data_IF_114364953683
#
_entry.id   IF_114364953683
#
_cell.length_a   1.000
_cell.length_b   1.000
_cell.length_c   1.000
_cell.angle_alpha   90.00
_cell.angle_beta   90.00
_cell.angle_gamma   90.00
#
_symmetry.space_group_name_H-M   'P 1'
#
loop_
_entity.id
_entity.type
_entity.pdbx_description
1 polymer ?
#
# COMPACT_ATOMS: atom_id res chain seq x y z
N UNK A 1 -19.67 -24.38 -12.15
CA UNK A 1 -19.02 -24.74 -10.74
C UNK A 1 -19.69 -24.71 -9.54
N UNK A 2 -20.20 -24.79 -8.90
CA UNK A 2 -21.45 -24.12 -7.63
C UNK A 2 -20.10 -24.32 -6.74
N UNK A 3 -19.96 -23.77 -5.99
CA UNK A 3 -18.83 -23.81 -4.53
C UNK A 3 -19.34 -23.01 -3.21
N UNK A 4 -19.60 -23.89 -2.56
CA UNK A 4 -19.25 -23.45 -0.82
C UNK A 4 -20.58 -23.26 -0.57
N UNK A 5 -21.25 -23.64 1.20
CA UNK A 5 -22.34 -23.49 1.56
C UNK A 5 -23.17 -21.97 1.73
N UNK A 6 -24.06 -21.85 1.99
CA UNK A 6 -24.61 -19.79 1.68
C UNK A 6 -23.79 -19.77 2.80
N UNK A 7 -22.84 -18.18 2.30
CA UNK A 7 -22.26 -17.28 2.82
C UNK A 7 -22.81 -16.35 2.72
N UNK A 8 -23.25 -15.97 4.38
CA UNK A 8 -23.61 -14.84 4.59
C UNK A 8 -22.95 -13.67 4.95
N UNK A 9 -23.48 -12.60 4.19
CA UNK A 9 -22.37 -11.60 4.46
C UNK A 9 -22.82 -10.27 4.86
N UNK A 10 -22.26 -9.79 6.59
CA UNK A 10 -23.13 -9.12 6.96
C UNK A 10 -21.90 -7.70 6.75
N UNK A 11 -22.77 -6.40 6.53
CA UNK A 11 -21.86 -5.13 5.83
C UNK A 11 -22.46 -4.01 6.33
N UNK A 12 -21.50 -3.23 7.15
CA UNK A 12 -21.39 -2.12 8.14
C UNK A 12 -20.60 -1.09 7.38
N UNK A 13 -21.55 -0.05 7.11
CA UNK A 13 -20.98 1.26 6.51
C UNK A 13 -20.99 2.17 7.31
N UNK A 14 -19.91 2.42 8.11
CA UNK A 14 -19.89 3.68 8.87
C UNK A 14 -19.46 4.80 7.68
N UNK A 15 -20.00 5.77 8.51
CA UNK A 15 -20.05 7.39 7.40
C UNK A 15 -19.87 8.84 8.06
N UNK A 16 -18.96 9.55 7.50
CA UNK A 16 -19.30 10.89 7.77
C UNK A 16 -20.46 11.70 7.47
N UNK A 17 -21.16 13.00 8.21
CA UNK A 17 -22.79 13.20 7.87
C UNK A 17 -22.38 13.91 6.09
N UNK A 18 -21.16 14.48 5.82
CA UNK A 18 -20.73 14.88 4.39
C UNK A 18 -20.51 14.13 3.33
N UNK A 19 -20.60 13.08 3.63
CA UNK A 19 -20.33 11.72 2.53
C UNK A 19 -21.42 11.22 2.65
N UNK A 20 -22.74 11.43 3.00
CA UNK A 20 -24.19 10.72 3.10
C UNK A 20 -24.06 9.65 2.04
N UNK A 21 -24.38 10.67 0.45
CA UNK A 21 -25.01 9.57 -0.57
C UNK A 21 -23.73 9.32 -1.05
N UNK A 22 -22.52 9.15 -0.64
CA UNK A 22 -21.42 7.91 -1.13
C UNK A 22 -21.55 7.09 -0.47
N UNK A 23 -21.84 6.83 0.72
CA UNK A 23 -22.12 5.72 1.51
C UNK A 23 -23.74 5.21 1.37
N UNK A 24 -24.46 5.78 0.99
CA UNK A 24 -26.05 4.91 0.42
C UNK A 24 -25.34 4.56 -0.47
N UNK A 25 -24.65 5.54 -2.08
CA UNK A 25 -24.76 4.94 -3.24
C UNK A 25 -23.32 3.09 -2.78
N UNK A 26 -22.74 3.14 -1.82
CA UNK A 26 -21.85 1.81 -1.66
C UNK A 26 -22.70 0.86 -0.88
N UNK A 27 -23.53 1.49 0.13
CA UNK A 27 -24.60 0.44 0.67
C UNK A 27 -25.34 -0.07 -0.18
N UNK A 28 -26.02 0.55 -1.22
CA UNK A 28 -27.17 0.07 -1.83
C UNK A 28 -26.50 -0.40 -3.08
N UNK A 29 -25.77 0.00 -3.88
CA UNK A 29 -24.70 -1.18 -5.29
C UNK A 29 -24.11 -2.65 -4.58
N UNK A 30 -23.56 -2.25 -2.82
CA UNK A 30 -23.12 -3.82 -2.63
C UNK A 30 -24.35 -4.44 -2.56
N UNK A 31 -25.07 -4.20 -1.53
CA UNK A 31 -26.22 -5.05 -1.30
C UNK A 31 -26.73 -5.31 -2.59
N UNK A 32 -27.25 -4.59 -3.33
CA UNK A 32 -28.01 -5.42 -4.60
C UNK A 32 -26.91 -6.05 -5.83
N UNK A 33 -25.89 -5.75 -5.52
CA UNK A 33 -24.97 -6.95 -6.14
C UNK A 33 -24.57 -8.08 -5.71
N UNK A 34 -24.51 -8.23 -4.57
CA UNK A 34 -24.50 -9.54 -3.82
C UNK A 34 -25.76 -9.98 -3.45
N UNK A 35 -26.67 -9.03 -3.43
CA UNK A 35 -28.42 -10.12 -3.54
C UNK A 35 -28.52 -10.74 -5.07
N UNK A 36 -28.17 -9.98 -5.82
CA UNK A 36 -28.59 -10.27 -7.15
C UNK A 36 -27.75 -11.63 -7.53
N UNK A 37 -26.76 -12.16 -6.89
CA UNK A 37 -26.18 -13.41 -6.99
C UNK A 37 -26.48 -14.14 -5.95
N UNK A 38 -27.36 -13.68 -5.42
CA UNK A 38 -28.51 -14.90 -4.63
C UNK A 38 -27.85 -15.01 -2.47
N UNK A 39 -26.63 -14.29 -2.47
CA UNK A 39 -26.27 -14.47 -1.20
C UNK A 39 -26.98 -13.65 -0.23
N UNK A 40 -27.18 -14.32 0.88
CA UNK A 40 -27.86 -13.79 2.31
C UNK A 40 -27.11 -12.23 2.23
N UNK A 41 -27.45 -11.45 2.32
CA UNK A 41 -26.65 -9.99 2.67
C UNK A 41 -27.60 -9.45 4.15
N UNK A 42 -27.00 -9.36 4.98
CA UNK A 42 -27.25 -8.26 6.30
C UNK A 42 -26.77 -7.02 5.98
N UNK A 43 -27.18 -5.75 6.13
CA UNK A 43 -26.41 -4.61 5.88
C UNK A 43 -26.76 -3.47 6.69
N UNK A 44 -25.68 -2.76 7.70
CA UNK A 44 -26.40 -1.80 7.98
C UNK A 44 -25.37 -0.39 7.65
N UNK A 45 -26.05 1.05 7.96
CA UNK A 45 -25.06 2.00 7.40
C UNK A 45 -25.28 3.44 8.45
N UNK A 46 -24.10 3.32 8.99
CA UNK A 46 -24.22 4.00 10.83
C UNK A 46 -23.43 5.68 10.35
N UNK A 47 -24.04 6.77 11.25
CA UNK A 47 -22.84 7.65 11.15
C UNK A 47 -22.01 7.28 12.05
N UNK A 48 -20.75 7.78 11.74
CA UNK A 48 -19.13 7.43 12.55
C UNK A 48 -18.73 7.56 13.73
N UNK A 49 -19.51 8.43 14.03
CA UNK A 49 -19.67 8.84 15.55
C UNK A 49 -20.80 8.49 16.59
N UNK A 50 -22.07 8.43 15.96
CA UNK A 50 -22.87 6.89 16.43
C UNK A 50 -22.59 6.09 16.87
N UNK A 51 -22.21 5.48 15.49
CA UNK A 51 -22.01 4.04 15.13
C UNK A 51 -22.97 2.74 15.39
N UNK A 52 -22.47 1.70 15.43
CA UNK A 52 -24.14 0.31 15.36
C UNK A 52 -24.91 0.35 16.74
N UNK A 53 -26.02 1.08 16.78
CA UNK A 53 -27.03 0.78 18.12
C UNK A 53 -27.58 -0.70 18.12
N UNK A 54 -27.79 -0.53 19.47
CA UNK A 54 -28.22 -2.16 19.69
C UNK A 54 -29.32 -2.60 18.75
N UNK A 55 -29.94 -1.49 18.49
CA UNK A 55 -31.39 -1.53 17.47
C UNK A 55 -31.14 -2.13 15.93
N UNK A 56 -29.84 -1.71 16.03
CA UNK A 56 -29.41 -1.78 14.09
C UNK A 56 -28.58 -3.08 14.35
N UNK A 57 -27.99 -3.84 15.82
CA UNK A 57 -27.66 -5.56 16.01
C UNK A 57 -28.59 -6.09 15.49
N UNK A 58 -29.59 -5.80 16.55
CA UNK A 58 -31.06 -6.87 16.07
C UNK A 58 -31.74 -7.20 14.85
N UNK A 59 -31.31 -5.58 14.16
CA UNK A 59 -31.94 -6.21 12.76
C UNK A 59 -31.25 -6.43 11.70
N UNK A 60 -29.91 -6.57 12.09
CA UNK A 60 -28.80 -7.46 10.99
C UNK A 60 -29.30 -8.72 11.60
N UNK A 61 -29.16 -9.08 12.98
CA UNK A 61 -29.11 -10.59 13.08
C UNK A 61 -31.12 -10.79 12.75
N UNK A 62 -32.09 -10.40 12.53
CA UNK A 62 -33.51 -10.54 11.94
C UNK A 62 -33.12 -10.72 10.43
N UNK A 63 -32.26 -9.93 9.64
CA UNK A 63 -31.64 -10.23 8.26
C UNK A 63 -31.20 -11.21 8.12
N UNK A 64 -30.35 -11.76 8.93
CA UNK A 64 -29.50 -12.73 8.45
C UNK A 64 -30.32 -13.79 8.95
N UNK A 65 -30.99 -14.07 10.22
CA UNK A 65 -31.66 -15.67 10.88
C UNK A 65 -30.52 -15.56 11.56
N UNK A 66 -31.15 -16.54 12.50
CA UNK A 66 -30.61 -16.95 13.68
C UNK A 66 -29.12 -18.37 13.13
N UNK A 67 -28.24 -18.38 14.37
CA UNK A 67 -27.14 -19.06 13.74
C UNK A 67 -26.48 -19.29 12.25
N UNK A 68 -26.99 -18.56 11.50
CA UNK A 68 -26.36 -18.81 10.27
C UNK A 68 -24.82 -17.97 10.36
N UNK A 69 -24.03 -18.91 9.96
CA UNK A 69 -22.73 -18.23 9.98
C UNK A 69 -22.78 -17.42 8.86
N UNK A 70 -21.69 -16.42 9.08
CA UNK A 70 -21.51 -14.83 8.09
C UNK A 70 -19.86 -14.53 8.27
N UNK A 71 -19.82 -13.95 6.94
CA UNK A 71 -18.39 -13.05 6.79
C UNK A 71 -18.80 -11.77 6.88
N UNK A 72 -18.12 -10.59 7.51
CA UNK A 72 -18.22 -9.39 7.86
C UNK A 72 -16.85 -8.24 7.05
N UNK A 73 -17.89 -8.04 6.84
CA UNK A 73 -17.39 -6.18 5.93
C UNK A 73 -17.55 -5.36 6.71
N UNK A 74 -16.23 -4.59 7.52
CA UNK A 74 -16.71 -2.92 7.71
C UNK A 74 -16.08 -2.24 6.88
N UNK A 75 -16.83 -1.08 6.15
CA UNK A 75 -16.78 0.26 5.24
C UNK A 75 -16.76 1.41 6.20
N UNK A 76 -15.47 1.90 5.84
CA UNK A 76 -15.45 3.20 6.70
C UNK A 76 -15.22 4.12 5.86
N UNK A 77 -16.20 5.23 5.54
CA UNK A 77 -16.19 6.37 4.34
C UNK A 77 -15.88 7.79 5.31
N UNK A 78 -14.44 8.49 4.90
CA UNK A 78 -14.02 9.53 5.74
C UNK A 78 -13.63 10.61 5.19
N UNK A 79 -13.26 11.51 5.03
CA UNK A 79 -12.44 12.20 4.80
C UNK A 79 -11.26 12.36 4.84
N UNK A 80 -10.32 12.80 3.86
CA UNK A 80 -8.56 12.96 3.62
C UNK A 80 -8.04 14.25 4.37
N UNK A 81 -7.15 14.15 5.27
CA UNK A 81 -7.40 15.50 6.13
C UNK A 81 -5.54 15.63 5.66
N UNK A 82 -4.89 16.62 4.80
CA UNK A 82 -3.52 17.33 4.76
C UNK A 82 -2.68 17.53 5.89
N UNK A 83 -3.43 17.50 7.04
CA UNK A 83 -2.03 17.49 8.17
C UNK A 83 -2.40 16.06 9.15
N UNK A 84 -2.82 15.07 8.59
CA UNK A 84 -2.75 13.73 9.08
C UNK A 84 -3.92 13.85 10.60
N UNK A 85 -4.19 12.59 11.01
CA UNK A 85 -5.51 11.96 11.65
C UNK A 85 -7.01 12.00 11.06
N UNK A 86 -8.20 11.48 11.87
CA UNK A 86 -9.18 11.30 11.01
C UNK A 86 -10.39 11.74 11.19
N UNK A 87 -11.10 12.24 11.00
CA UNK A 87 -12.81 13.26 11.09
C UNK A 87 -13.41 12.85 11.49
N UNK A 88 -13.97 13.01 13.11
CA UNK A 88 -15.16 12.40 13.99
C UNK A 88 -15.79 13.52 14.36
N UNK A 89 -16.66 14.20 13.01
CA UNK A 89 -17.73 15.19 13.21
C UNK A 89 -18.89 15.67 12.34
N UNK A 90 -20.13 15.42 13.29
CA UNK A 90 -21.08 15.84 12.97
C UNK A 90 -21.36 16.83 12.76
N UNK A 91 -22.50 17.39 11.31
CA UNK A 91 -22.23 18.96 11.74
C UNK A 91 -24.17 18.72 12.26
N UNK A 92 -24.62 18.14 13.54
CA UNK A 92 -25.57 18.47 14.33
C UNK A 92 -24.63 18.80 15.66
N UNK A 93 -25.84 19.77 15.97
CA UNK A 93 -25.22 20.22 17.53
C UNK A 93 -23.87 21.55 17.73
N UNK A 94 -23.95 21.72 19.06
CA UNK A 94 -23.26 22.56 19.19
C UNK A 94 -21.61 22.06 19.36
N UNK A 95 -20.85 20.78 19.11
CA UNK A 95 -19.95 20.28 18.72
C UNK A 95 -19.32 20.79 17.77
N UNK A 96 -18.01 21.29 18.06
CA UNK A 96 -17.49 22.30 17.07
C UNK A 96 -16.43 20.60 16.20
N UNK A 97 -16.66 20.96 14.62
CA UNK A 97 -15.54 19.91 13.75
C UNK A 97 -14.14 19.77 14.73
N UNK A 98 -14.41 18.65 15.41
CA UNK A 98 -13.16 17.63 16.43
C UNK A 98 -12.80 16.63 15.44
N UNK A 99 -11.10 17.00 14.78
CA UNK A 99 -10.79 15.90 14.83
C UNK A 99 -10.22 14.95 16.07
N UNK A 100 -10.02 13.75 15.67
CA UNK A 100 -9.29 12.62 16.59
C UNK A 100 -8.27 12.29 16.19
N UNK A 101 -7.30 11.68 16.85
CA UNK A 101 -5.98 10.49 16.84
C UNK A 101 -6.70 9.86 16.21
N UNK A 102 -5.49 8.58 15.44
CA UNK A 102 -6.07 7.70 14.46
C UNK A 102 -5.82 6.62 15.91
N UNK A 103 -5.76 6.57 16.77
CA UNK A 103 -6.19 5.47 17.76
C UNK A 103 -7.45 5.61 18.15
N UNK A 104 -7.79 6.58 18.83
CA UNK A 104 -9.26 7.01 18.93
C UNK A 104 -10.68 6.34 18.33
N UNK A 105 -9.75 6.51 16.67
CA UNK A 105 -11.04 6.52 15.54
C UNK A 105 -10.96 5.23 15.66
N UNK A 106 -9.70 4.45 15.44
CA UNK A 106 -10.30 2.61 14.92
C UNK A 106 -10.59 2.30 16.34
N UNK A 107 -10.11 2.44 17.52
CA UNK A 107 -10.93 1.83 18.79
C UNK A 107 -12.22 1.88 18.66
N UNK A 108 -13.08 2.94 18.28
CA UNK A 108 -14.27 3.36 17.96
C UNK A 108 -15.03 2.73 17.00
N UNK A 109 -14.55 2.40 16.09
CA UNK A 109 -14.33 1.42 15.00
C UNK A 109 -14.67 -0.01 15.39
N UNK A 110 -13.34 -0.49 15.74
CA UNK A 110 -13.71 -1.55 16.37
C UNK A 110 -14.30 -2.09 17.59
N UNK A 111 -14.45 -0.90 18.44
CA UNK A 111 -15.71 -1.63 19.48
C UNK A 111 -16.80 -1.74 19.24
N UNK A 112 -17.84 -0.90 18.27
CA UNK A 112 -19.05 -0.43 17.38
C UNK A 112 -19.51 -2.18 17.13
N UNK A 113 -18.31 -3.05 16.45
CA UNK A 113 -18.85 -4.16 16.23
C UNK A 113 -17.55 -5.48 16.87
N UNK A 114 -17.16 -4.91 17.56
CA UNK A 114 -16.28 -6.76 18.28
C UNK A 114 -17.68 -8.00 18.67
N UNK A 115 -19.06 -7.15 18.80
CA UNK A 115 -19.16 -8.77 18.97
C UNK A 115 -19.81 -9.20 17.50
N UNK A 116 -20.19 -8.71 16.32
CA UNK A 116 -20.15 -9.23 15.36
C UNK A 116 -19.33 -9.05 14.41
N UNK A 117 -17.76 -8.83 14.61
CA UNK A 117 -16.31 -9.40 14.40
C UNK A 117 -16.31 -10.42 14.83
N UNK A 118 -16.12 -10.83 16.30
CA UNK A 118 -15.94 -11.75 17.20
C UNK A 118 -16.51 -13.11 16.83
N UNK A 119 -17.60 -13.34 16.08
CA UNK A 119 -18.89 -14.20 15.68
C UNK A 119 -18.34 -14.27 14.32
N UNK A 120 -17.99 -14.03 13.30
CA UNK A 120 -17.93 -13.95 11.88
C UNK A 120 -16.93 -15.13 11.97
N UNK A 121 -16.89 -15.51 10.27
CA UNK A 121 -16.00 -16.70 10.32
C UNK A 121 -14.10 -16.14 9.27
N UNK A 122 -15.40 -14.52 8.48
CA UNK A 122 -13.72 -13.85 8.48
C UNK A 122 -14.35 -12.41 8.57
N UNK A 123 -13.54 -11.74 8.99
CA UNK A 123 -13.97 -9.98 9.64
C UNK A 123 -12.77 -8.99 8.95
N UNK A 124 -13.27 -8.32 7.91
CA UNK A 124 -12.36 -6.90 6.76
C UNK A 124 -12.36 -5.91 7.36
N UNK A 125 -12.10 -4.98 7.07
CA UNK A 125 -11.86 -3.60 7.30
C UNK A 125 -11.67 -2.95 5.57
N UNK A 126 -12.15 -2.38 5.07
CA UNK A 126 -12.11 -1.39 3.96
C UNK A 126 -12.38 -0.05 3.90
N UNK A 127 -11.18 0.98 3.69
CA UNK A 127 -11.32 2.19 3.48
C UNK A 127 -11.59 3.14 2.66
N UNK A 128 -12.33 3.71 2.46
CA UNK A 128 -13.28 4.92 1.27
C UNK A 128 -12.52 6.27 1.90
N UNK A 129 -11.85 6.69 0.52
CA UNK A 129 -11.26 8.20 0.74
C UNK A 129 -10.47 8.63 1.96
N UNK A 130 -9.60 7.74 2.20
CA UNK A 130 -8.98 7.76 3.82
C UNK A 130 -7.25 8.18 3.28
N UNK A 131 -6.36 8.29 1.92
CA UNK A 131 -5.40 8.31 1.54
C UNK A 131 -4.40 9.05 1.98
N UNK A 132 -4.73 10.58 2.24
CA UNK A 132 -3.65 11.18 3.43
C UNK A 132 -3.69 11.21 4.51
N UNK A 133 -4.53 10.49 5.36
CA UNK A 133 -4.49 10.13 6.84
C UNK A 133 -3.03 9.07 6.87
N UNK A 134 -2.77 8.62 5.58
CA UNK A 134 -2.29 7.44 5.96
C UNK A 134 -0.39 7.78 5.80
N UNK A 135 0.01 9.59 5.62
CA UNK A 135 1.00 10.41 5.57
C UNK A 135 1.57 10.17 6.52
N UNK A 136 0.89 10.48 7.91
CA UNK A 136 1.41 10.15 9.72
C UNK A 136 2.48 9.76 9.46
N UNK A 137 3.84 9.83 10.39
CA UNK A 137 4.54 8.65 10.36
C UNK A 137 4.56 7.69 11.01
N UNK A 138 3.37 7.51 12.06
CA UNK A 138 2.88 6.96 13.02
C UNK A 138 1.48 6.00 12.59
N UNK A 139 1.30 6.47 11.43
CA UNK A 139 -0.27 5.88 11.50
C UNK A 139 -0.38 4.59 11.27
N UNK A 140 0.67 4.12 9.86
CA UNK A 140 0.31 2.74 10.12
C UNK A 140 0.48 1.70 11.16
N UNK A 141 1.69 1.87 11.94
CA UNK A 141 2.00 1.45 13.01
C UNK A 141 0.61 1.34 14.52
N UNK A 142 0.08 2.67 14.39
CA UNK A 142 -1.42 2.70 14.86
C UNK A 142 -2.16 1.71 14.78
N UNK A 143 -2.75 1.67 13.28
CA UNK A 143 -3.26 0.72 12.94
C UNK A 143 -3.11 -0.75 12.64
N UNK A 144 -2.02 -0.95 12.77
CA UNK A 144 -1.59 -2.38 13.42
C UNK A 144 -1.05 -2.60 14.82
N UNK A 145 -1.13 -1.81 15.18
CA UNK A 145 -1.36 -1.72 16.98
C UNK A 145 -2.93 -1.91 17.37
N UNK A 146 -3.76 -1.34 17.17
CA UNK A 146 -4.92 -1.75 17.16
C UNK A 146 -5.98 -2.47 16.58
N UNK A 147 -5.10 -2.93 16.10
CA UNK A 147 -5.77 -4.41 14.98
C UNK A 147 -5.01 -5.51 15.73
N UNK A 148 -3.51 -5.70 16.58
CA UNK A 148 -3.36 -6.66 17.22
C UNK A 148 -4.25 -7.00 18.18
N UNK A 149 -4.46 -8.35 18.26
CA UNK A 149 -5.73 -9.47 19.43
C UNK A 149 -6.83 -8.96 19.12
N UNK A 150 -7.11 -8.64 17.77
CA UNK A 150 -9.09 -8.50 17.30
C UNK A 150 -8.98 -10.03 16.17
N UNK A 151 -10.15 -10.16 15.83
CA UNK A 151 -10.63 -10.73 14.81
C UNK A 151 -10.39 -10.49 13.64
N UNK A 152 -10.05 -9.30 13.24
CA UNK A 152 -9.80 -8.75 11.75
C UNK A 152 -8.86 -9.26 10.99
N UNK A 153 -9.11 -9.61 9.87
CA UNK A 153 -8.39 -10.45 9.31
C UNK A 153 -7.07 -9.48 8.41
N UNK A 154 -8.06 -8.39 8.31
CA UNK A 154 -7.42 -7.28 6.90
C UNK A 154 -7.94 -5.75 7.32
N UNK A 155 -7.59 -5.18 6.43
CA UNK A 155 -7.35 -4.08 6.07
C UNK A 155 -6.72 -3.33 4.86
N UNK A 156 -7.89 -3.10 4.15
CA UNK A 156 -7.45 -2.59 2.97
C UNK A 156 -7.57 -0.71 2.93
N UNK A 157 -6.30 -0.02 2.51
CA UNK A 157 -6.46 1.29 2.24
C UNK A 157 -6.27 1.96 1.60
N UNK A 158 -7.03 3.25 0.88
CA UNK A 158 -6.48 3.79 -0.23
C UNK A 158 -4.88 4.66 -0.05
N UNK A 159 -4.07 4.75 -0.82
CA UNK A 159 -2.53 5.34 -0.32
C UNK A 159 -2.82 6.99 -0.95
N UNK A 160 -3.59 6.91 -1.59
CA UNK A 160 -3.45 8.19 -2.56
C UNK A 160 -4.24 9.71 -1.82
N UNK A 161 -3.87 10.63 -2.43
CA UNK A 161 -3.69 12.33 -1.94
C UNK A 161 -5.13 12.74 -2.54
N UNK A 162 -5.49 12.18 -3.77
CA UNK A 162 -6.41 13.02 -4.65
C UNK A 162 -7.41 12.20 -5.86
N UNK A 163 -8.10 11.33 -4.70
CA UNK A 163 -9.53 10.96 -5.14
C UNK A 163 -10.39 10.88 -5.19
N UNK A 164 -11.09 11.59 -6.36
CA UNK A 164 -12.30 11.49 -6.59
C UNK A 164 -12.97 10.70 -5.67
N UNK A 165 -14.41 10.75 -4.94
CA UNK A 165 -15.06 10.08 -4.53
C UNK A 165 -15.93 9.25 -5.00
N UNK A 166 -15.95 9.15 -6.57
CA UNK A 166 -16.84 8.62 -7.24
C UNK A 166 -16.34 7.14 -8.02
N UNK A 167 -15.32 7.11 -7.71
CA UNK A 167 -14.24 6.06 -8.07
C UNK A 167 -13.98 5.16 -7.35
N UNK A 168 -14.72 5.31 -5.87
CA UNK A 168 -14.65 4.36 -4.87
C UNK A 168 -15.46 3.66 -4.78
N UNK A 169 -16.65 4.17 -5.22
CA UNK A 169 -18.55 3.70 -5.41
C UNK A 169 -18.44 2.68 -6.19
N UNK A 170 -17.75 2.29 -7.12
CA UNK A 170 -18.04 1.56 -8.39
C UNK A 170 -17.04 -0.22 -8.01
N UNK A 171 -15.83 0.34 -7.13
CA UNK A 171 -14.43 -1.01 -6.94
C UNK A 171 -15.31 -1.29 -5.75
N UNK A 172 -15.77 -0.47 -4.66
CA UNK A 172 -15.26 -1.86 -3.43
C UNK A 172 -16.58 -2.46 -3.35
N UNK A 173 -17.87 -2.71 -4.21
CA UNK A 173 -18.96 -3.81 -4.76
C UNK A 173 -18.15 -5.03 -5.56
N UNK A 174 -17.79 -4.78 -6.26
CA UNK A 174 -17.31 -6.08 -7.35
C UNK A 174 -16.14 -6.29 -6.56
N UNK A 175 -15.27 -6.02 -5.37
CA UNK A 175 -14.03 -6.45 -4.87
C UNK A 175 -14.53 -7.28 -3.85
N UNK A 176 -15.77 -6.76 -2.84
CA UNK A 176 -16.61 -8.08 -2.01
C UNK A 176 -17.57 -9.02 -3.14
N UNK A 177 -17.82 -8.93 -4.49
CA UNK A 177 -18.43 -9.51 -5.13
C UNK A 177 -16.98 -10.69 -5.02
N UNK A 178 -15.93 -10.43 -5.44
CA UNK A 178 -14.93 -11.19 -5.93
C UNK A 178 -14.85 -11.83 -4.32
N UNK A 179 -14.44 -11.45 -3.41
CA UNK A 179 -14.17 -12.23 -2.10
C UNK A 179 -15.21 -13.02 -1.96
N UNK A 180 -16.38 -12.59 -1.56
CA UNK A 180 -17.62 -13.45 -0.74
C UNK A 180 -17.98 -14.58 -2.01
N UNK A 181 -18.16 -14.07 -2.81
CA UNK A 181 -19.18 -14.92 -3.82
C UNK A 181 -18.25 -16.24 -4.85
N UNK A 182 -17.13 -15.26 -5.28
CA UNK A 182 -16.32 -16.25 -6.13
C UNK A 182 -15.00 -16.90 -5.18
N UNK A 183 -14.93 -16.59 -3.86
CA UNK A 183 -13.98 -16.64 -2.92
C UNK A 183 -12.48 -16.66 -3.59
N UNK A 184 -11.86 -15.64 -4.00
CA UNK A 184 -11.17 -15.21 -4.40
C UNK A 184 -10.17 -14.25 -2.77
N UNK A 185 -9.05 -15.16 -3.02
CA UNK A 185 -8.18 -13.82 -2.20
C UNK A 185 -8.31 -12.81 -1.82
N UNK A 186 -8.19 -11.85 -1.02
CA UNK A 186 -8.25 -10.32 -0.84
C UNK A 186 -7.18 -9.68 -1.68
N UNK A 187 -6.00 -10.13 -2.13
CA UNK A 187 -5.07 -9.51 -2.87
C UNK A 187 -5.61 -9.29 -4.30
N UNK A 188 -5.42 -11.01 -4.69
CA UNK A 188 -5.84 -11.38 -5.96
C UNK A 188 -7.54 -10.46 -6.20
N UNK A 189 -8.62 -10.70 -5.67
CA UNK A 189 -10.15 -9.70 -5.34
C UNK A 189 -9.52 -8.20 -6.17
N UNK A 190 -8.72 -7.96 -5.47
CA UNK A 190 -8.22 -6.21 -5.60
C UNK A 190 -7.80 -5.99 -6.48
N UNK A 191 -6.37 -6.83 -6.95
CA UNK A 191 -5.67 -6.68 -7.96
C UNK A 191 -6.31 -7.15 -9.35
N UNK A 192 -7.51 -8.04 -9.38
CA UNK A 192 -8.38 -7.81 -10.68
C UNK A 192 -9.50 -6.65 -10.78
N UNK A 193 -9.65 -5.84 -9.74
CA UNK A 193 -10.63 -5.00 -10.00
C UNK A 193 -10.44 -3.46 -9.83
N UNK A 194 -9.56 -3.32 -8.70
CA UNK A 194 -8.82 -1.93 -9.11
C UNK A 194 -7.42 -1.90 -9.96
N UNK A 195 -6.87 -3.25 -10.00
CA UNK A 195 -5.89 -3.27 -11.45
C UNK A 195 -6.49 -2.89 -13.21
N UNK A 196 -7.82 -3.81 -12.77
CA UNK A 196 -8.23 -3.02 -14.15
C UNK A 196 -9.34 -1.90 -14.25
N UNK A 197 -9.46 -1.35 -13.31
CA UNK A 197 -10.02 -0.02 -13.34
C UNK A 197 -8.99 0.85 -13.92
N UNK A 198 -9.01 1.85 -15.35
CA UNK A 198 -8.20 3.21 -15.49
C UNK A 198 -8.10 3.96 -14.75
N UNK A 199 -9.09 4.41 -14.00
CA UNK A 199 -9.52 5.58 -13.50
C UNK A 199 -9.41 5.14 -11.72
N UNK A 200 -9.75 3.94 -11.29
CA UNK A 200 -9.01 3.66 -10.07
C UNK A 200 -7.64 3.68 -9.85
N UNK A 201 -6.73 2.89 -10.60
CA UNK A 201 -5.31 2.94 -10.56
C UNK A 201 -4.77 3.79 -10.81
N UNK A 202 -5.13 4.79 -11.86
CA UNK A 202 -4.67 6.44 -12.31
C UNK A 202 -4.12 7.31 -11.34
N UNK A 203 -5.29 7.31 -9.67
CA UNK A 203 -5.66 7.71 -8.83
C UNK A 203 -5.32 7.59 -7.59
N UNK A 204 -4.64 5.93 -7.34
CA UNK A 204 -4.77 5.57 -5.91
C UNK A 204 -3.67 4.04 -6.33
N UNK A 205 -3.12 4.21 -4.75
CA UNK A 205 -2.40 2.78 -4.30
C UNK A 205 -3.34 2.20 -3.24
N UNK A 206 -2.85 1.14 -2.93
CA UNK A 206 -3.30 -0.32 -2.10
C UNK A 206 -2.39 -0.36 -0.94
N UNK A 207 -2.51 0.17 0.45
CA UNK A 207 -2.07 -0.55 1.84
C UNK A 207 -3.36 -1.92 1.89
N UNK A 208 -2.34 -2.50 1.81
CA UNK A 208 -2.27 -4.16 2.71
C UNK A 208 -2.24 -4.25 4.15
N UNK A 209 -2.57 -4.44 4.95
CA UNK A 209 -2.09 -4.99 6.21
C UNK A 209 -3.29 -5.73 6.62
N UNK A 210 -2.38 -7.26 6.48
CA UNK A 210 -3.50 -8.70 6.13
C UNK A 210 -2.51 -9.66 6.85
N UNK A 211 -3.35 -10.59 7.14
CA UNK A 211 -2.42 -11.75 8.25
C UNK A 211 -3.61 -12.93 7.32
N UNK A 212 -3.30 -14.79 7.39
CA UNK A 212 -4.29 -15.55 7.26
C UNK A 212 -5.06 -15.94 8.23
N UNK A 213 -4.25 -15.47 9.64
CA UNK A 213 -4.98 -16.25 11.21
C UNK A 213 -4.97 -14.80 12.05
N UNK A 214 -5.76 -15.28 12.80
CA UNK A 214 -6.06 -13.92 14.34
C UNK A 214 -4.53 -14.06 15.05
N UNK A 215 -3.82 -15.00 15.14
CA UNK A 215 -2.98 -16.00 15.82
C UNK A 215 -1.07 -15.17 14.92
N UNK A 216 -1.68 -14.85 13.73
CA UNK A 216 -0.82 -14.41 13.13
C UNK A 216 -0.12 -12.91 13.12
N UNK A 217 0.77 -12.46 12.39
CA UNK A 217 1.71 -11.15 12.46
C UNK A 217 1.30 -10.78 11.36
N UNK A 218 0.59 -9.49 11.19
CA UNK A 218 -0.21 -8.48 9.83
C UNK A 218 1.36 -8.40 9.03
N UNK A 219 0.82 -8.87 7.66
CA UNK A 219 2.18 -8.62 6.61
C UNK A 219 1.27 -7.03 5.98
N UNK A 220 2.60 -6.37 5.83
CA UNK A 220 1.80 -4.59 5.64
C UNK A 220 2.70 -4.71 4.47
N UNK A 221 2.13 -4.32 3.32
CA UNK A 221 2.68 -4.37 1.58
C UNK A 221 2.05 -2.81 0.99
N UNK A 222 2.44 -1.72 0.37
CA UNK A 222 1.90 -1.05 -0.36
C UNK A 222 1.98 -1.46 -1.51
N UNK A 223 1.31 -1.22 -2.41
CA UNK A 223 1.24 -1.76 -3.89
C UNK A 223 0.49 -0.31 -4.73
N UNK A 224 1.33 -0.11 -5.77
CA UNK A 224 1.20 1.46 -6.61
C UNK A 224 1.00 0.67 -8.32
N UNK A 225 0.23 1.25 -8.97
CA UNK A 225 0.49 1.24 -10.36
C UNK A 225 1.45 1.86 -10.94
N UNK A 226 2.10 0.98 -12.05
CA UNK A 226 3.45 1.61 -12.14
C UNK A 226 4.22 1.02 -13.54
N UNK A 227 3.07 1.31 -14.66
CA UNK A 227 3.67 1.40 -15.93
C UNK A 227 4.63 2.25 -16.21
N UNK A 228 5.83 1.68 -16.82
CA UNK A 228 6.91 2.61 -17.28
C UNK A 228 7.04 3.82 -18.23
N UNK A 229 6.02 3.43 -18.89
CA UNK A 229 5.99 4.66 -19.53
C UNK A 229 5.32 5.87 -19.39
N UNK A 230 4.43 5.75 -18.44
CA UNK A 230 3.98 7.05 -17.77
C UNK A 230 4.35 7.41 -16.21
N UNK A 231 4.49 6.00 -15.42
CA UNK A 231 4.82 5.88 -13.96
C UNK A 231 6.15 5.60 -13.40
N UNK A 232 7.02 5.14 -13.86
CA UNK A 232 8.46 4.43 -13.71
C UNK A 232 8.64 4.13 -12.26
N UNK A 233 8.49 2.52 -11.85
CA UNK A 233 7.94 2.66 -9.92
C UNK A 233 7.35 3.12 -9.62
N UNK A 234 5.99 3.47 -10.10
CA UNK A 234 5.05 4.64 -9.65
C UNK A 234 4.23 5.76 -8.98
N UNK A 235 6.14 6.37 -9.54
CA UNK A 235 6.29 7.73 -9.63
C UNK A 235 5.45 8.52 -10.59
N UNK A 236 4.68 9.55 -9.67
CA UNK A 236 4.05 11.11 -10.79
C UNK A 236 5.29 11.73 -11.80
N UNK A 237 5.29 11.72 -12.80
CA UNK A 237 5.81 12.18 -13.62
C UNK A 237 5.48 13.81 -13.79
N UNK A 238 6.37 15.00 -14.21
CA UNK A 238 5.77 16.54 -13.92
C UNK A 238 5.00 16.41 -15.59
N UNK A 239 4.34 17.07 -15.49
CA UNK A 239 3.04 17.81 -16.55
C UNK A 239 4.49 18.44 -17.71
N UNK A 240 4.34 17.02 -18.79
CA UNK A 240 5.29 17.49 -19.83
C UNK A 240 5.01 19.03 -20.67
N UNK A 241 4.22 20.21 -20.61
CA UNK A 241 3.46 20.83 -21.04
C UNK A 241 4.17 22.12 -19.98
N UNK A 242 3.89 21.91 -18.79
CA UNK A 242 4.83 23.40 -17.69
C UNK A 242 6.22 22.60 -17.81
N UNK A 243 6.99 21.48 -18.48
CA UNK A 243 8.37 22.24 -18.30
C UNK A 243 8.66 22.10 -19.85
N UNK A 244 8.25 21.87 -20.91
CA UNK A 244 8.56 22.35 -22.18
C UNK A 244 8.18 24.05 -22.67
N UNK A 245 7.33 24.51 -21.84
CA UNK A 245 6.97 26.05 -21.99
C UNK A 245 5.56 25.80 -23.24
N UNK A 246 5.59 24.60 -23.96
CA UNK A 246 4.50 24.58 -24.90
C UNK A 246 2.96 25.24 -23.99
N UNK A 247 2.28 26.18 -24.86
CA UNK A 247 0.97 27.12 -24.71
C UNK A 247 -0.14 25.84 -24.87
N UNK A 248 0.14 25.00 -25.47
CA UNK A 248 -0.54 23.76 -25.52
C UNK A 248 -0.33 23.03 -24.62
N UNK A 249 -1.89 22.38 -23.69
CA UNK A 249 -1.74 21.58 -22.51
C UNK A 249 -1.69 20.20 -23.45
N UNK A 250 -1.33 20.12 -24.84
CA UNK A 250 -1.15 19.10 -26.10
C UNK A 250 0.37 18.15 -25.77
N UNK A 251 1.06 18.92 -25.37
CA UNK A 251 2.82 18.64 -24.68
C UNK A 251 2.08 17.17 -23.97
N UNK A 252 2.79 15.86 -24.51
CA UNK A 252 3.22 14.95 -23.76
C UNK A 252 4.22 14.51 -24.35
N UNK A 253 4.87 13.45 -22.83
CA UNK A 253 6.07 12.89 -22.32
C UNK A 253 5.87 11.46 -23.27
N UNK A 254 6.68 11.06 -24.17
CA UNK A 254 6.96 9.66 -25.11
C UNK A 254 8.31 9.19 -24.24
N UNK A 255 7.75 7.81 -23.77
CA UNK A 255 8.74 6.93 -23.09
C UNK A 255 9.60 6.35 -24.35
N UNK A 256 11.07 6.15 -23.86
CA UNK A 256 11.71 5.89 -24.82
C UNK A 256 12.66 4.51 -24.80
N UNK A 257 13.47 4.49 -23.60
CA UNK A 257 14.26 3.51 -23.42
C UNK A 257 13.87 3.30 -21.79
N UNK A 258 14.74 2.20 -20.81
CA UNK A 258 14.82 1.72 -19.54
C UNK A 258 16.30 1.59 -19.99
N UNK A 259 17.30 2.26 -18.65
CA UNK A 259 18.59 1.24 -18.82
C UNK A 259 19.08 1.44 -17.63
N UNK A 260 19.82 0.01 -17.34
CA UNK A 260 19.84 -0.33 -15.58
C UNK A 260 21.48 0.48 -15.36
N UNK A 261 21.41 1.07 -14.34
CA UNK A 261 22.98 1.94 -14.00
C UNK A 261 23.01 1.81 -12.08
N UNK A 262 24.03 0.52 -12.16
CA UNK A 262 24.51 0.13 -11.07
C UNK A 262 23.15 -0.22 -10.61
N UNK A 263 22.55 0.29 -9.04
CA UNK A 263 21.59 -0.04 -8.48
C UNK A 263 20.39 0.51 -8.91
N UNK A 264 20.42 1.38 -9.74
CA UNK A 264 19.28 2.06 -10.19
C UNK A 264 18.92 1.62 -11.38
N UNK A 265 17.73 2.43 -11.74
CA UNK A 265 17.06 2.31 -13.28
C UNK A 265 16.56 3.95 -13.65
N UNK A 266 17.72 4.35 -14.69
CA UNK A 266 17.29 5.34 -15.64
C UNK A 266 16.38 5.45 -16.79
N UNK A 267 14.91 5.81 -16.74
CA UNK A 267 14.09 6.16 -17.56
C UNK A 267 14.09 7.39 -18.00
N UNK A 268 14.16 7.03 -19.97
CA UNK A 268 13.85 8.22 -20.77
C UNK A 268 12.77 9.10 -21.60
N UNK A 269 12.51 9.73 -20.97
CA UNK A 269 11.14 10.28 -21.82
C UNK A 269 11.48 11.29 -22.92
N UNK A 270 11.15 11.38 -24.05
CA UNK A 270 10.92 13.21 -24.94
C UNK A 270 10.05 13.71 -25.17
N UNK A 271 10.02 15.09 -24.67
CA UNK A 271 8.21 15.59 -25.10
C UNK A 271 8.08 15.23 -26.55
N UNK A 272 6.69 15.66 -26.63
CA UNK A 272 6.01 15.16 -27.76
C UNK A 272 6.18 16.58 -28.89
N UNK A 273 6.72 17.45 -28.59
CA UNK A 273 7.29 18.30 -28.79
C UNK A 273 8.56 18.38 -29.60
N UNK A 274 9.49 17.58 -28.91
CA UNK A 274 10.70 17.29 -29.30
C UNK A 274 11.91 18.71 -28.45
N UNK A 275 11.03 19.61 -27.20
CA UNK A 275 11.60 20.56 -27.25
C UNK A 275 12.71 20.21 -25.70
N UNK A 276 12.22 18.83 -25.37
CA UNK A 276 12.86 18.73 -24.09
C UNK A 276 13.21 17.04 -23.93
N UNK A 277 14.54 16.46 -22.97
CA UNK A 277 14.18 15.12 -22.66
C UNK A 277 14.05 15.10 -20.74
N UNK A 278 13.13 14.26 -20.47
CA UNK A 278 13.30 13.97 -19.40
C UNK A 278 13.99 12.79 -18.56
N UNK A 279 14.89 12.73 -18.23
CA UNK A 279 15.52 12.03 -17.48
C UNK A 279 15.02 11.33 -16.05
N UNK A 280 14.66 9.94 -15.23
CA UNK A 280 14.04 9.73 -14.42
C UNK A 280 15.21 8.47 -13.30
N UNK A 281 16.03 8.75 -12.75
CA UNK A 281 17.27 7.92 -12.19
C UNK A 281 15.84 7.64 -10.94
N UNK A 282 16.27 6.49 -10.64
CA UNK A 282 15.00 5.58 -9.53
C UNK A 282 15.87 4.39 -8.98
N UNK A 283 16.37 4.75 -7.31
CA UNK A 283 16.95 3.59 -6.97
C UNK A 283 15.62 2.72 -6.19
N UNK A 284 15.18 1.48 -6.71
CA UNK A 284 13.99 0.83 -5.99
C UNK A 284 14.34 0.22 -5.04
N UNK A 285 15.28 0.58 -4.32
CA UNK A 285 15.80 -0.40 -2.54
C UNK A 285 15.02 -1.58 -2.59
N UNK A 286 13.99 -1.82 -1.56
CA UNK A 286 13.18 -3.00 -1.30
C UNK A 286 12.33 -3.13 -2.81
N UNK A 287 11.87 -2.24 -3.62
CA UNK A 287 10.54 -2.33 -3.90
C UNK A 287 10.25 -3.63 -5.45
N UNK A 288 9.74 -3.93 -5.68
CA UNK A 288 9.45 -5.51 -6.87
C UNK A 288 8.60 -4.69 -7.64
N UNK A 289 8.96 -5.03 -9.08
CA UNK A 289 8.18 -4.99 -9.95
C UNK A 289 7.43 -5.84 -10.41
N UNK A 290 5.81 -6.40 -10.62
CA UNK A 290 4.62 -7.37 -10.32
C UNK A 290 4.11 -7.51 -11.46
N UNK A 291 3.93 -7.85 -12.37
CA UNK A 291 3.13 -7.87 -13.73
C UNK A 291 1.85 -9.28 -13.22
N UNK A 292 0.63 -8.59 -12.78
CA UNK A 292 -0.85 -9.23 -12.75
C UNK A 292 -1.80 -8.57 -13.81
N UNK A 293 -2.67 -9.15 -14.47
CA UNK A 293 -4.02 -8.80 -15.22
C UNK A 293 -3.35 -7.65 -16.64
N UNK A 294 -1.94 -7.86 -16.94
CA UNK A 294 -1.46 -7.16 -18.01
C UNK A 294 -1.57 -5.72 -17.46
N UNK A 295 -0.84 -5.44 -16.33
CA UNK A 295 -0.51 -4.07 -15.81
C UNK A 295 0.32 -4.58 -14.97
N UNK A 296 1.28 -3.40 -15.05
CA UNK A 296 2.78 -3.66 -14.02
C UNK A 296 2.03 -2.73 -12.69
N UNK A 297 2.79 -2.78 -11.60
CA UNK A 297 2.45 -2.54 -10.09
C UNK A 297 3.70 -3.24 -9.64
N UNK A 298 4.24 -1.68 -9.05
CA UNK A 298 5.22 -1.75 -7.61
C UNK A 298 4.82 -2.23 -6.59
N UNK A 299 5.56 -3.41 -5.86
CA UNK A 299 5.06 -3.99 -4.38
C UNK A 299 6.63 -3.48 -3.72
N UNK A 300 6.04 -2.60 -2.47
CA UNK A 300 6.85 -2.58 -0.56
C UNK A 300 6.05 -3.40 -0.09
N UNK A 301 7.11 -3.51 0.78
CA UNK A 301 7.10 -4.74 1.94
C UNK A 301 7.41 -3.61 3.33
N UNK A 302 6.35 -3.49 4.34
CA UNK A 302 6.64 -2.50 5.60
C UNK A 302 8.35 -3.26 6.00
N UNK A 303 9.31 -2.35 6.56
CA UNK A 303 10.55 -2.64 7.34
C UNK A 303 10.11 -2.67 8.90
N UNK A 304 9.56 -3.67 9.46
CA UNK A 304 8.54 -4.00 10.92
C UNK A 304 10.00 -3.47 11.77
N UNK A 305 11.12 -3.92 11.94
CA UNK A 305 11.97 -3.54 12.62
C UNK A 305 12.35 -1.38 12.30
N UNK A 306 12.12 -1.20 11.30
CA UNK A 306 12.79 0.43 11.19
C UNK A 306 11.31 0.98 11.22
N UNK A 307 9.97 0.14 11.48
CA UNK A 307 8.87 0.60 11.53
C UNK A 307 8.31 1.81 10.26
N UNK A 308 8.95 1.70 9.02
CA UNK A 308 9.00 2.17 8.02
C UNK A 308 8.83 1.61 6.51
N UNK A 309 7.92 2.20 5.30
CA UNK A 309 8.69 1.82 4.04
C UNK A 309 10.16 2.33 3.59
N UNK A 310 10.70 2.02 2.85
CA UNK A 310 12.11 1.79 2.15
C UNK A 310 12.72 3.22 1.44
N UNK A 311 11.58 3.05 0.60
CA UNK A 311 11.33 4.19 -0.54
C UNK A 311 11.00 5.60 -0.54
N UNK A 312 11.48 6.52 0.22
CA UNK A 312 11.51 7.73 -0.10
C UNK A 312 11.94 8.45 -1.46
N UNK A 313 10.28 8.80 -2.38
CA UNK A 313 10.89 9.90 -3.05
C UNK A 313 12.27 10.73 -3.07
N UNK A 314 12.53 11.33 -1.68
CA UNK A 314 13.18 12.81 -1.82
C UNK A 314 14.87 12.24 -1.98
N UNK A 315 14.77 10.93 -1.89
CA UNK A 315 16.04 10.42 -1.70
C UNK A 315 16.35 9.02 -2.51
N UNK A 316 15.52 8.57 -2.85
CA UNK A 316 15.48 7.76 -3.88
C UNK A 316 15.24 7.58 -6.15
N UNK A 317 14.95 9.29 -5.98
CA UNK A 317 14.32 9.70 -7.39
C UNK A 317 15.02 11.33 -7.76
N UNK A 318 15.51 10.87 -8.98
CA UNK A 318 16.30 12.02 -9.38
C UNK A 318 15.77 12.33 -11.01
N UNK A 319 15.05 13.36 -10.94
CA UNK A 319 14.37 13.88 -12.15
C UNK A 319 15.50 14.84 -13.16
N UNK A 320 15.71 14.56 -13.78
CA UNK A 320 16.56 15.57 -15.25
C UNK A 320 16.09 16.01 -16.19
N UNK A 321 15.80 17.22 -16.61
CA UNK A 321 15.51 18.01 -17.96
C UNK A 321 16.55 18.53 -18.81
N UNK A 322 16.53 18.04 -19.93
CA UNK A 322 17.52 18.88 -20.90
C UNK A 322 16.99 19.15 -22.43
N UNK A 323 17.57 20.43 -22.96
CA UNK A 323 17.02 21.19 -23.99
C UNK A 323 17.01 19.89 -25.33
N UNK A 324 15.87 19.90 -25.53
CA UNK A 324 15.83 18.11 -27.37
C UNK A 324 17.01 18.32 -28.43
N UNK A 325 17.56 17.92 -28.08
CA UNK A 325 18.49 18.17 -29.36
C UNK A 325 18.03 16.29 -29.87
N UNK A 326 17.96 16.49 -31.19
CA UNK A 326 17.48 15.14 -32.40
C UNK A 326 19.32 14.68 -32.61
N UNK A 327 20.09 15.76 -32.14
CA UNK A 327 21.64 14.64 -32.63
C UNK A 327 23.13 14.36 -31.70
N UNK A 328 22.08 14.55 -29.97
CA UNK A 328 23.22 13.84 -29.14
C UNK A 328 22.33 13.04 -28.67
N UNK A 329 23.05 11.27 -29.35
CA UNK A 329 23.29 10.09 -28.57
C UNK A 329 23.11 10.03 -27.00
N UNK A 330 22.31 9.34 -26.23
CA UNK A 330 21.70 8.59 -25.44
C UNK A 330 23.34 8.21 -24.86
N UNK A 331 24.04 9.52 -24.63
CA UNK A 331 25.69 9.26 -23.81
C UNK A 331 25.14 9.92 -22.83
N UNK A 332 24.07 8.78 -21.70
CA UNK A 332 23.76 8.88 -20.44
C UNK A 332 25.38 9.22 -20.29
N UNK A 333 25.61 10.55 -19.17
CA UNK A 333 27.23 10.61 -18.37
C UNK A 333 27.39 9.94 -17.88
N UNK A 334 28.52 9.09 -18.41
CA UNK A 334 29.17 7.76 -18.20
C UNK A 334 30.06 7.87 -16.94
N UNK A 335 29.18 8.70 -15.57
CA UNK A 335 29.57 8.75 -14.61
C UNK A 335 29.00 7.33 -14.01
N UNK A 336 30.07 6.38 -13.34
CA UNK A 336 30.13 5.29 -12.68
C UNK A 336 29.21 5.39 -11.65
N UNK A 337 28.88 6.66 -11.43
CA UNK A 337 28.48 6.79 -10.42
C UNK A 337 27.05 7.04 -9.90
N UNK A 338 26.26 6.81 -8.65
CA UNK A 338 24.53 6.79 -8.32
C UNK A 338 24.42 7.98 -8.84
N UNK A 339 22.76 8.39 -9.20
CA UNK A 339 22.08 9.72 -9.64
C UNK A 339 21.90 10.32 -8.04
N UNK A 340 20.97 9.29 -7.44
CA UNK A 340 19.84 9.09 -6.72
C UNK A 340 21.01 9.54 -5.06
N UNK A 341 20.50 9.83 -3.92
CA UNK A 341 21.04 10.17 -2.83
C UNK A 341 21.10 8.67 -2.06
N UNK A 342 20.10 8.30 -1.89
CA UNK A 342 19.76 6.53 -1.38
C UNK A 342 20.61 5.69 -2.34
N UNK A 343 21.18 5.70 -3.64
CA UNK A 343 21.67 4.86 -4.82
C UNK A 343 23.10 4.93 -4.22
N UNK A 344 24.15 6.52 -3.70
CA UNK A 344 24.88 6.72 -3.17
C UNK A 344 25.54 5.74 -2.80
N UNK A 345 24.23 6.10 -1.15
CA UNK A 345 24.51 5.64 -0.01
C UNK A 345 24.89 4.47 0.24
N UNK A 346 23.57 3.54 -0.97
CA UNK A 346 23.98 2.08 -0.99
C UNK A 346 25.05 1.65 -1.92
N UNK A 347 25.75 2.23 -2.53
CA UNK A 347 27.22 2.13 -2.83
C UNK A 347 27.94 1.78 -1.94
N UNK A 348 28.43 3.20 -0.70
CA UNK A 348 29.40 3.46 0.01
C UNK A 348 29.16 2.02 1.16
N UNK A 349 27.71 1.73 1.55
CA UNK A 349 27.76 0.90 2.60
C UNK A 349 27.70 -0.77 2.31
N UNK A 350 28.11 -0.77 0.64
CA UNK A 350 28.62 -2.37 0.26
C UNK A 350 30.34 -1.94 0.34
N UNK A 351 30.38 -1.30 -0.22
CA UNK A 351 32.05 -0.88 0.06
C UNK A 351 32.36 -1.01 1.82
N UNK A 352 32.04 -0.55 2.44
CA UNK A 352 31.83 -0.79 3.92
C UNK A 352 31.73 -2.42 4.17
N UNK A 353 30.71 -2.90 3.90
CA UNK A 353 30.70 -4.39 4.64
C UNK A 353 31.37 -5.44 3.81
N UNK A 354 32.38 -4.88 2.12
CA UNK A 354 33.21 -5.76 1.98
C UNK A 354 34.31 -5.39 2.77
N UNK A 355 34.76 -4.15 3.35
CA UNK A 355 35.74 -4.22 3.78
C UNK A 355 36.19 -4.60 5.27
N UNK A 356 34.38 -4.65 5.79
CA UNK A 356 34.54 -5.40 7.66
C UNK A 356 34.32 -6.77 6.67
N UNK A 357 34.19 -7.88 5.93
CA UNK A 357 33.93 -9.09 5.69
C UNK A 357 35.55 -8.98 5.47
N UNK A 358 36.38 -8.77 4.72
CA UNK A 358 37.90 -8.56 4.55
C UNK A 358 38.76 -8.78 5.99
N UNK A 359 38.24 -7.82 6.70
CA UNK A 359 38.76 -7.68 8.00
C UNK A 359 38.76 -8.90 9.03
N UNK A 360 37.22 -9.17 8.77
CA UNK A 360 37.15 -10.95 9.55
C UNK A 360 37.78 -11.90 9.10
N UNK A 361 37.21 -11.83 8.01
CA UNK A 361 38.32 -13.30 7.19
C UNK A 361 40.01 -13.32 7.51
N UNK A 362 40.78 -12.23 7.52
CA UNK A 362 41.99 -11.64 7.63
C UNK A 362 42.21 -12.41 9.14
N UNK A 363 41.43 -11.85 10.05
CA UNK A 363 41.57 -12.09 11.22
C UNK A 363 41.52 -13.28 11.67
N UNK A 364 40.42 -14.04 11.37
CA UNK A 364 40.32 -15.17 11.57
C UNK A 364 41.60 -16.56 10.97
N UNK A 365 42.07 -15.92 9.56
CA UNK A 365 43.12 -16.44 8.99
C UNK A 365 44.55 -16.43 9.91
N UNK A 366 44.41 -15.24 10.41
CA UNK A 366 45.45 -14.56 11.65
C UNK A 366 45.56 -15.60 12.94
N UNK A 367 44.33 -15.83 13.75
CA UNK A 367 43.92 -16.97 14.59
C UNK A 367 44.40 -18.02 14.00
N UNK A 368 44.25 -18.82 13.05
CA UNK A 368 43.80 -20.37 12.64
C UNK A 368 45.74 -20.38 12.60
N UNK A 369 46.33 -19.69 11.90
CA UNK A 369 48.28 -19.12 12.22
C UNK A 369 48.74 -19.48 13.37
N UNK A 370 47.73 -18.54 14.32
CA UNK A 370 48.66 -18.54 15.52
C UNK A 370 48.29 -19.41 16.62
N UNK A 371 47.04 -20.61 15.88
CA UNK A 371 46.81 -22.05 16.31
C UNK A 371 48.15 -22.99 16.40
N UNK A 372 48.55 -22.98 15.02
CA UNK A 372 49.23 -23.57 14.31
C UNK A 372 50.32 -23.84 14.79
N UNK A 373 50.65 -22.56 15.05
CA UNK A 373 52.48 -22.31 16.01
C UNK A 373 52.57 -22.92 17.65
N UNK A 374 51.58 -23.15 18.26
CA UNK A 374 51.40 -23.40 19.18
C UNK A 374 51.63 -24.69 19.55
N UNK A 375 50.60 -25.43 18.58
CA UNK A 375 50.53 -27.05 18.21
C UNK A 375 51.95 -27.75 17.76
N UNK A 376 52.80 -26.28 17.26
CA UNK A 376 54.40 -26.89 16.81
C UNK A 376 55.45 -26.53 18.02
N UNK A 377 55.11 -25.63 18.96
CA UNK A 377 55.60 -25.41 20.55
C UNK A 377 55.75 -26.85 21.11
N UNK A 378 54.53 -27.15 21.63
CA UNK A 378 53.97 -28.17 22.49
C UNK A 378 54.62 -30.16 22.12
N UNK A 379 54.93 -30.31 20.80
CA UNK A 379 55.68 -30.95 20.08
C UNK A 379 57.30 -31.13 20.12
N UNK A 380 57.53 -30.14 20.49
CA UNK A 380 59.47 -29.88 20.84
C UNK A 380 59.66 -29.93 21.96
N UNK A 381 58.86 -29.98 23.19
CA UNK A 381 59.28 -29.99 24.49
C UNK A 381 59.31 -31.73 25.08
N UNK A 382 59.20 -32.98 24.34
CA UNK A 382 59.03 -33.98 24.82
C UNK A 382 60.26 -34.96 24.37
N UNK A 383 61.79 -34.63 24.01
CA UNK A 383 62.72 -35.18 24.13
C UNK A 383 63.73 -34.83 24.56
N UNK A 384 63.96 -35.61 26.11
CA UNK A 384 65.58 -34.98 26.48
C UNK A 384 65.35 -35.32 27.77
N UNK A 385 65.80 -36.55 27.59
CA UNK A 385 66.27 -37.54 28.64
C UNK A 385 67.10 -39.02 27.78
#
# INVERSE_FOLDING_TARGET
MRLSSPRAVVIVVFYLRSLTELAKSIYEQTVALLSSFEMNVAAARCLLHHGLSAEDEKELAKQLGPDVPYHLAVIFVTESNPGGGWWHTSEHGSQKKSQVDEDAFLDQCRYQVRHLSARALTSRIFGAACGMNLQGPRAIHLIQSSLLQTSYLSVLLPTATNLLLSDYSHILPEILMNLYYLGSDLRSACQRVWGRSREARYHTGLLFIDRSHTQERFLITKVMHAPPKHRPYGLFLPDCWTICGCSSKKAKWVYKTEKPHGKEFIYLYLSSCGHVDLRVAVFPSRRRIVQRSGESFVEEDWDREKRMFHFHESTAVRMLTQPGSEAKRLKLQASDQAWTIAGRDAVKEEARKKEEEARKKEGEARKARGKSSHAQADATGATGR
#
